data_IF_442477404531
#
_entry.id   IF_442477404531
#
_cell.length_a   1.000
_cell.length_b   1.000
_cell.length_c   1.000
_cell.angle_alpha   90.00
_cell.angle_beta   90.00
_cell.angle_gamma   90.00
#
_symmetry.space_group_name_H-M   'P 1'
#
loop_
_entity.id
_entity.type
_entity.pdbx_description
1 polymer ?
#
# COMPACT_ATOMS: atom_id res chain seq x y z
N UNK A 1 29.26 -28.72 -1.28
CA UNK A 1 28.37 -28.05 0.12
C UNK A 1 26.98 -27.48 -0.09
N UNK A 2 25.70 -27.84 -0.03
CA UNK A 2 24.39 -26.92 0.07
C UNK A 2 24.96 -25.88 0.06
N UNK A 3 24.50 -24.75 -0.64
CA UNK A 3 24.26 -23.61 0.07
C UNK A 3 23.46 -23.05 1.12
N UNK A 4 23.37 -23.56 2.35
CA UNK A 4 22.60 -23.39 3.57
C UNK A 4 22.24 -22.07 3.38
N UNK A 5 22.59 -20.57 2.94
CA UNK A 5 21.63 -19.33 2.61
C UNK A 5 21.06 -19.56 1.38
N UNK A 6 21.34 -20.08 0.25
CA UNK A 6 20.47 -20.24 -1.04
C UNK A 6 19.25 -20.82 -0.64
N UNK A 7 19.45 -21.90 0.29
CA UNK A 7 18.38 -22.75 0.64
C UNK A 7 16.81 -21.61 1.63
N UNK A 8 18.14 -21.58 3.03
CA UNK A 8 16.48 -20.48 3.17
C UNK A 8 16.53 -19.66 2.33
N UNK A 9 16.92 -18.78 1.85
CA UNK A 9 16.55 -17.76 0.73
C UNK A 9 15.32 -18.62 0.45
N UNK A 10 15.26 -18.91 -0.73
CA UNK A 10 14.19 -19.97 -1.39
C UNK A 10 12.85 -20.41 -0.65
N UNK A 11 13.47 -20.95 0.72
CA UNK A 11 12.00 -21.19 1.44
C UNK A 11 11.76 -19.87 2.11
N UNK A 12 12.40 -18.83 2.66
CA UNK A 12 11.51 -17.95 2.65
C UNK A 12 10.81 -16.99 2.09
N UNK A 13 11.13 -17.20 0.32
CA UNK A 13 10.74 -16.33 -0.74
C UNK A 13 9.32 -17.12 -0.43
N UNK A 14 8.42 -18.62 -0.63
CA UNK A 14 7.73 -18.83 -0.69
C UNK A 14 7.01 -19.02 0.58
N UNK A 15 7.37 -18.39 1.64
CA UNK A 15 6.57 -17.92 2.97
C UNK A 15 5.36 -17.14 2.81
N UNK A 16 4.32 -17.31 3.35
CA UNK A 16 3.60 -16.09 3.54
C UNK A 16 4.29 -14.87 4.01
N UNK A 17 3.63 -13.82 3.67
CA UNK A 17 4.30 -12.08 3.93
C UNK A 17 3.75 -11.82 4.93
N UNK A 18 4.29 -11.35 5.68
CA UNK A 18 4.31 -10.85 7.23
C UNK A 18 3.58 -9.25 7.26
N UNK A 19 2.91 -9.02 7.73
CA UNK A 19 1.84 -8.09 6.90
C UNK A 19 2.59 -6.86 7.62
N UNK A 20 2.79 -6.44 8.35
CA UNK A 20 3.63 -5.43 9.18
C UNK A 20 4.92 -5.19 8.85
N UNK A 21 5.47 -6.20 8.44
CA UNK A 21 7.02 -6.09 7.70
C UNK A 21 6.36 -5.43 6.45
N UNK A 22 5.71 -6.36 5.93
CA UNK A 22 5.63 -5.85 4.44
C UNK A 22 5.34 -4.30 4.32
N UNK A 23 4.32 -3.55 5.34
CA UNK A 23 4.24 -2.27 5.44
C UNK A 23 5.20 -1.53 5.97
N UNK A 24 5.81 -2.28 6.69
CA UNK A 24 7.38 -1.00 7.23
C UNK A 24 8.14 -0.76 5.84
N UNK A 25 8.59 -2.29 5.04
CA UNK A 25 8.84 -2.31 3.79
C UNK A 25 8.46 -1.49 2.66
N UNK A 26 7.16 -1.58 2.61
CA UNK A 26 6.63 -0.33 1.59
C UNK A 26 7.04 1.09 1.98
N UNK A 27 6.66 1.32 3.33
CA UNK A 27 6.94 2.73 3.68
C UNK A 27 8.29 2.94 3.22
N UNK A 28 9.63 1.85 3.67
CA UNK A 28 11.20 2.30 3.25
C UNK A 28 11.53 2.38 2.13
N UNK A 29 11.10 1.53 0.91
CA UNK A 29 11.21 1.34 -0.42
C UNK A 29 10.17 2.72 -1.08
N UNK A 30 9.02 3.12 -0.53
CA UNK A 30 8.43 4.28 -1.49
C UNK A 30 8.47 5.74 -1.00
N UNK A 31 9.84 5.76 -0.13
CA UNK A 31 9.96 7.03 0.07
C UNK A 31 11.45 7.60 -0.63
N UNK A 32 11.92 6.39 -1.26
CA UNK A 32 12.83 6.82 -2.61
C UNK A 32 12.01 8.00 -4.03
N UNK A 33 10.90 7.23 -3.88
CA UNK A 33 10.00 8.13 -4.67
C UNK A 33 8.88 9.01 -3.66
N UNK A 34 8.77 9.06 -2.80
CA UNK A 34 7.52 9.90 -2.03
C UNK A 34 8.91 10.68 -0.72
N UNK A 35 9.81 11.07 -1.03
CA UNK A 35 10.77 11.96 -0.07
C UNK A 35 9.67 11.86 1.54
N UNK A 36 9.09 12.44 1.60
CA UNK A 36 8.03 13.20 2.15
C UNK A 36 7.48 12.00 3.06
N UNK A 37 7.39 10.61 2.86
CA UNK A 37 6.25 9.84 2.89
C UNK A 37 7.25 9.26 4.46
N UNK A 38 6.19 9.40 5.49
CA UNK A 38 6.48 8.79 6.95
C UNK A 38 5.59 7.71 7.43
N UNK A 39 5.82 6.86 8.34
CA UNK A 39 5.15 5.54 8.58
C UNK A 39 3.96 5.93 9.28
N UNK A 40 2.80 5.70 9.79
CA UNK A 40 2.52 5.75 11.13
C UNK A 40 2.62 4.90 12.19
N UNK A 41 3.04 4.94 12.96
CA UNK A 41 3.18 4.00 14.18
C UNK A 41 2.26 3.95 15.32
N UNK A 42 1.16 2.78 15.18
CA UNK A 42 0.50 2.96 15.89
C UNK A 42 -0.99 1.76 15.75
N UNK A 43 -1.57 0.70 17.02
CA UNK A 43 -2.62 0.10 16.97
C UNK A 43 -4.26 0.62 16.49
N UNK A 44 -3.99 2.54 16.27
CA UNK A 44 -5.18 3.19 15.98
C UNK A 44 -5.30 3.84 14.81
N UNK A 45 -4.56 2.95 14.06
CA UNK A 45 -4.17 4.39 12.55
C UNK A 45 -5.14 4.36 11.65
N UNK A 46 -6.46 4.63 11.62
CA UNK A 46 -7.79 4.50 11.41
C UNK A 46 -7.43 3.23 9.97
N UNK A 47 -6.74 2.75 9.36
CA UNK A 47 -6.16 2.10 8.11
C UNK A 47 -5.43 2.86 7.63
N UNK A 48 -4.51 3.64 8.42
CA UNK A 48 -3.22 3.67 7.28
C UNK A 48 -1.67 3.66 7.65
N UNK A 49 -0.93 3.36 6.82
CA UNK A 49 0.40 2.86 6.61
C UNK A 49 1.13 4.02 7.09
N UNK A 50 0.93 4.76 6.52
CA UNK A 50 1.91 6.46 5.94
C UNK A 50 1.43 7.60 5.63
N UNK A 51 2.29 8.60 5.69
CA UNK A 51 1.41 9.93 5.17
C UNK A 51 2.52 10.20 4.82
N UNK A 52 2.49 11.21 3.40
CA UNK A 52 3.04 11.80 2.98
C UNK A 52 3.03 13.28 1.87
N UNK A 53 3.47 13.80 1.28
CA UNK A 53 3.11 14.38 -0.58
C UNK A 53 3.35 14.23 -1.55
N UNK A 54 2.84 14.20 -2.29
CA UNK A 54 3.20 14.06 -3.95
C UNK A 54 3.95 15.28 -4.12
N UNK A 55 4.62 15.21 -5.29
CA UNK A 55 5.57 16.65 -5.66
C UNK A 55 4.91 17.60 -6.40
N UNK A 56 3.42 17.78 -5.98
CA UNK A 56 2.56 19.01 -6.82
C UNK A 56 2.38 19.22 -5.15
N UNK A 57 2.87 19.11 -3.97
CA UNK A 57 2.88 19.48 -2.49
C UNK A 57 0.83 18.42 -1.98
N UNK A 58 0.49 17.85 -3.09
CA UNK A 58 -0.63 17.61 -2.36
C UNK A 58 -0.45 16.08 -0.85
N UNK A 59 -1.09 16.23 -0.35
CA UNK A 59 -1.28 15.24 1.10
C UNK A 59 -1.69 13.97 0.40
N UNK A 60 -1.43 12.96 0.96
CA UNK A 60 -1.68 11.86 0.65
C UNK A 60 -1.42 10.55 1.99
N UNK A 61 -2.10 9.66 1.65
CA UNK A 61 -2.17 8.22 2.84
C UNK A 61 -1.45 7.30 2.01
N UNK A 62 -1.00 6.06 2.41
CA UNK A 62 -0.47 5.12 1.96
C UNK A 62 -1.62 4.15 2.78
N UNK A 63 -1.66 3.06 2.47
CA UNK A 63 -2.01 1.78 2.68
C UNK A 63 -1.75 0.55 1.73
N UNK A 64 -0.94 -0.34 2.71
CA UNK A 64 -0.20 -1.55 2.03
C UNK A 64 -0.99 -2.50 2.80
N UNK A 65 -0.75 -3.63 1.50
CA UNK A 65 -1.36 -4.98 2.05
C UNK A 65 -0.94 -6.31 1.46
N UNK A 66 -0.65 -7.24 2.05
CA UNK A 66 -0.41 -8.56 1.69
C UNK A 66 -2.18 -9.70 1.72
N UNK A 67 -2.93 -8.86 1.70
CA UNK A 67 -4.18 -9.83 1.35
C UNK A 67 -4.73 -10.03 0.17
N UNK A 68 -4.95 -11.06 0.50
CA UNK A 68 -5.27 -11.50 -1.14
C UNK A 68 -6.53 -10.73 -2.34
N UNK A 69 -7.40 -10.58 -1.16
CA UNK A 69 -8.29 -9.10 -1.37
C UNK A 69 -7.72 -7.68 -1.00
N UNK A 70 -6.95 -7.35 -2.15
CA UNK A 70 -6.32 -5.85 -1.79
C UNK A 70 -6.86 -4.68 -2.23
N UNK A 71 -8.07 -4.80 -2.90
CA UNK A 71 -9.95 -4.08 -2.92
C UNK A 71 -10.49 -3.73 -1.85
N UNK A 72 -11.06 -4.91 -1.19
CA UNK A 72 -11.96 -5.09 -0.06
C UNK A 72 -10.64 -4.18 1.00
N UNK A 73 -9.81 -5.04 1.18
CA UNK A 73 -8.82 -4.40 2.37
C UNK A 73 -8.57 -2.95 2.23
N UNK A 74 -8.22 -2.26 0.83
CA UNK A 74 -7.95 -0.39 0.52
C UNK A 74 -9.84 -0.25 1.00
N UNK A 75 -10.55 -0.43 0.27
CA UNK A 75 -11.90 0.22 0.75
C UNK A 75 -11.89 -0.10 2.12
N UNK A 76 -11.73 -0.85 2.99
CA UNK A 76 -11.95 -0.69 4.31
C UNK A 76 -11.46 0.40 5.02
N UNK A 77 -10.09 0.48 4.56
CA UNK A 77 -9.20 1.61 5.26
C UNK A 77 -9.79 2.94 4.91
N UNK A 78 -10.00 2.94 3.68
CA UNK A 78 -10.32 4.50 2.95
C UNK A 78 -11.48 5.24 4.11
N UNK A 79 -12.75 3.77 3.90
CA UNK A 79 -13.70 4.14 5.00
C UNK A 79 -13.65 4.35 5.85
N UNK A 80 -12.60 3.96 6.52
CA UNK A 80 -12.42 3.74 8.39
C UNK A 80 -11.65 5.31 8.37
N UNK A 81 -10.66 5.53 7.53
CA UNK A 81 -10.10 7.19 7.47
C UNK A 81 -11.08 8.05 7.25
N UNK A 82 -11.57 7.88 6.51
CA UNK A 82 -12.93 9.23 6.26
C UNK A 82 -13.89 9.03 7.23
N UNK A 83 -14.36 8.20 7.91
CA UNK A 83 -15.37 7.87 8.89
C UNK A 83 -14.62 8.57 10.44
N UNK A 84 -13.08 8.42 10.68
CA UNK A 84 -12.49 8.99 11.60
C UNK A 84 -12.04 9.99 11.63
N UNK A 85 -12.59 10.78 10.46
CA UNK A 85 -12.21 12.68 10.14
C UNK A 85 -11.23 12.59 9.41
N UNK A 86 -10.50 11.96 9.03
CA UNK A 86 -9.51 12.06 7.90
C UNK A 86 -9.83 13.02 6.76
N UNK A 87 -8.88 14.30 6.46
CA UNK A 87 -9.10 15.37 5.61
C UNK A 87 -8.34 15.23 4.29
N UNK A 88 -7.08 14.05 4.01
CA UNK A 88 -6.67 13.83 2.67
C UNK A 88 -7.91 13.04 1.99
N UNK A 89 -7.72 13.55 0.35
CA UNK A 89 -8.63 13.04 -0.39
C UNK A 89 -7.13 12.27 -1.55
N UNK A 90 -6.39 11.66 -1.60
CA UNK A 90 -5.19 11.18 -2.16
C UNK A 90 -5.03 10.24 -1.49
N UNK A 91 -4.77 8.66 -2.21
CA UNK A 91 -4.67 7.60 -1.48
C UNK A 91 -3.72 7.09 -2.56
N UNK A 92 -2.08 6.50 -2.10
CA UNK A 92 -1.34 5.78 -2.63
C UNK A 92 -1.52 4.25 -2.39
N UNK A 93 -1.38 3.33 -2.70
CA UNK A 93 -1.53 1.66 -2.36
C UNK A 93 -0.76 0.93 -3.07
N UNK A 94 0.09 0.14 -1.84
CA UNK A 94 0.93 -0.97 -1.75
C UNK A 94 0.88 -2.32 -1.99
N UNK A 95 0.88 -2.94 -2.47
CA UNK A 95 0.41 -4.53 -2.44
C UNK A 95 1.23 -5.93 -2.79
N UNK A 96 1.77 -6.57 -2.35
CA UNK A 96 2.23 -7.67 -2.59
C UNK A 96 1.18 -8.94 -4.03
N UNK A 97 -0.02 -8.35 -4.16
CA UNK A 97 -0.95 -8.92 -5.40
C UNK A 97 -0.37 -8.32 -6.83
N UNK A 98 -0.38 -8.86 -7.75
CA UNK A 98 -0.63 -8.14 -9.01
C UNK A 98 -1.94 -7.30 -9.57
N UNK A 99 -1.74 -5.88 -9.75
CA UNK A 99 -2.69 -4.81 -9.92
C UNK A 99 -2.44 -4.82 -11.60
N UNK A 100 -3.44 -5.08 -12.45
CA UNK A 100 -3.38 -4.73 -13.97
C UNK A 100 -4.34 -2.96 -13.77
N UNK A 101 -3.42 -2.60 -14.92
CA UNK A 101 -3.72 -1.05 -15.37
C UNK A 101 -5.39 -0.82 -15.18
N UNK A 102 -5.86 -1.62 -16.05
CA UNK A 102 -7.34 -1.68 -16.13
C UNK A 102 -8.34 -1.78 -14.57
N UNK A 103 -7.71 -2.47 -13.33
CA UNK A 103 -8.05 -2.85 -11.86
C UNK A 103 -7.24 -1.57 -11.32
N UNK A 104 -6.80 -1.38 -11.57
CA UNK A 104 -6.45 0.58 -11.00
C UNK A 104 -6.99 1.30 -11.43
N UNK A 105 -7.74 1.74 -12.30
CA UNK A 105 -8.50 2.97 -13.13
C UNK A 105 -10.11 2.46 -12.55
N UNK A 106 -10.35 1.20 -12.53
CA UNK A 106 -11.95 0.80 -11.85
C UNK A 106 -11.20 1.11 -10.48
N UNK A 107 -9.99 1.09 -9.88
CA UNK A 107 -10.55 1.15 -8.45
C UNK A 107 -10.45 2.74 -7.97
N UNK A 108 -9.52 3.60 -8.83
CA UNK A 108 -9.76 5.05 -8.95
C UNK A 108 -11.11 5.59 -8.92
N UNK A 109 -11.83 4.81 -9.88
CA UNK A 109 -13.20 5.64 -10.39
C UNK A 109 -14.34 4.97 -9.16
N UNK A 110 -14.28 3.69 -8.51
CA UNK A 110 -14.39 3.39 -7.20
C UNK A 110 -14.43 4.44 -5.98
N UNK A 111 -13.59 4.29 -5.62
CA UNK A 111 -12.89 5.20 -4.59
C UNK A 111 -13.56 6.68 -4.90
N UNK A 112 -13.65 7.21 -5.99
CA UNK A 112 -14.39 8.94 -6.44
C UNK A 112 -15.11 8.63 -6.12
N UNK A 113 -15.97 7.71 -6.52
CA UNK A 113 -17.68 7.82 -6.29
C UNK A 113 -18.04 7.29 -5.03
N UNK A 114 -17.25 6.60 -3.98
CA UNK A 114 -17.72 6.06 -2.56
C UNK A 114 -17.52 7.02 -1.84
N UNK A 115 -16.20 7.21 -1.66
CA UNK A 115 -15.50 8.32 -0.75
C UNK A 115 -14.75 9.77 -1.05
N UNK A 116 -14.75 9.95 -2.37
CA UNK A 116 -14.52 11.14 -2.86
C UNK A 116 -12.75 11.29 -2.75
N UNK A 117 -12.60 10.21 -3.01
CA UNK A 117 -10.55 9.79 -2.32
C UNK A 117 -10.07 9.59 -3.92
N UNK A 118 -9.20 10.03 -4.58
CA UNK A 118 -8.14 9.49 -5.18
C UNK A 118 -7.33 8.68 -5.56
N UNK A 119 -7.11 7.93 -5.96
CA UNK A 119 -6.32 6.91 -6.15
C UNK A 119 -4.41 7.20 -6.51
N UNK A 120 -3.96 7.59 -6.46
CA UNK A 120 -2.51 8.69 -7.02
C UNK A 120 -1.86 7.46 -7.93
N UNK A 121 -1.89 6.59 -7.07
CA UNK A 121 -0.57 5.33 -7.69
C UNK A 121 -1.02 4.02 -6.79
N UNK A 122 -0.76 3.06 -8.20
CA UNK A 122 -0.28 1.46 -7.28
C UNK A 122 0.91 0.87 -7.74
N UNK A 123 1.48 0.72 -6.61
CA UNK A 123 2.82 -0.05 -6.38
C UNK A 123 2.69 -1.93 -6.04
N UNK A 124 2.43 -2.27 -7.09
CA UNK A 124 1.83 -3.56 -7.04
C UNK A 124 3.21 -4.60 -7.46
N UNK A 125 2.70 -5.98 -7.02
CA UNK A 125 3.72 -6.87 -7.54
C UNK A 125 4.45 -7.07 -9.39
N UNK A 126 5.05 -6.51 -9.27
CA UNK A 126 5.52 -6.57 -10.65
C UNK A 126 6.02 -8.23 -11.67
N UNK A 127 5.93 -8.20 -12.88
CA UNK A 127 6.39 -9.74 -13.60
C UNK A 127 7.95 -9.30 -13.02
N UNK A 128 8.68 -10.06 -12.18
CA UNK A 128 9.67 -10.41 -12.17
C UNK A 128 10.43 -10.80 -13.96
N UNK A 129 10.82 -10.67 -14.79
CA UNK A 129 10.84 -10.80 -16.11
C UNK A 129 12.59 -10.31 -15.85
#
# INVERSE_FOLDING_TARGET
MSDTLYRAIQEAIVRPLDGEKFERCAVDLLREHYPSLRPVEGGNDAGMDGLGELSDGTPFFLVATVEKDGRANLERNVRSYISAGGDRRVVVFATSRQVSGRRSLHLDSHLRSQFEVRLAAVHSRGDLK
#
